data_IF_460537005169
#
_entry.id   IF_460537005169
#
_cell.length_a   1.000
_cell.length_b   1.000
_cell.length_c   1.000
_cell.angle_alpha   90.00
_cell.angle_beta   90.00
_cell.angle_gamma   90.00
#
_symmetry.space_group_name_H-M   'P 1'
#
loop_
_entity.id
_entity.type
_entity.pdbx_description
1 polymer ?
#
# COMPACT_ATOMS: atom_id res chain seq x y z
N UNK A 1 1.07 24.79 -8.71
CA UNK A 1 0.58 23.88 -9.16
C UNK A 1 0.66 22.39 -8.86
N UNK A 2 -0.36 22.14 -8.00
CA UNK A 2 0.17 20.59 -7.37
C UNK A 2 0.04 19.10 -8.45
N UNK A 3 1.15 18.50 -8.30
CA UNK A 3 1.02 17.31 -9.07
C UNK A 3 0.05 16.14 -9.15
N UNK A 4 -0.36 15.96 -9.71
CA UNK A 4 -1.55 14.77 -9.52
C UNK A 4 -1.47 13.65 -9.70
N UNK A 5 -0.20 13.40 -9.84
CA UNK A 5 0.24 12.06 -10.07
C UNK A 5 1.43 12.25 -9.62
N UNK A 6 1.99 10.89 -8.55
CA UNK A 6 3.06 10.79 -8.25
C UNK A 6 3.22 9.32 -7.99
N UNK A 7 4.96 9.30 -8.30
CA UNK A 7 5.44 7.65 -8.44
C UNK A 7 6.49 7.58 -7.89
N UNK A 8 7.25 6.60 -7.11
CA UNK A 8 8.00 6.04 -6.68
C UNK A 8 8.56 4.89 -6.05
N UNK A 9 9.82 4.81 -6.50
CA UNK A 9 10.28 3.66 -6.62
C UNK A 9 11.20 3.49 -5.68
N UNK A 10 11.49 2.23 -4.66
CA UNK A 10 12.36 2.21 -3.61
C UNK A 10 12.84 0.63 -3.00
N UNK A 11 13.94 0.61 -3.64
CA UNK A 11 15.36 -0.83 -3.15
C UNK A 11 15.48 -0.89 -2.18
N UNK A 12 15.56 -2.14 -0.96
CA UNK A 12 16.19 -1.70 0.53
C UNK A 12 17.29 -3.13 0.48
N UNK A 13 18.18 -3.45 0.53
CA UNK A 13 18.86 -4.60 0.67
C UNK A 13 19.54 -4.70 1.86
N UNK A 14 19.41 -5.43 2.86
CA UNK A 14 19.66 -6.11 4.10
C UNK A 14 20.76 -7.23 3.74
N UNK A 15 22.18 -6.73 4.65
CA UNK A 15 22.48 -8.02 4.77
C UNK A 15 23.00 -8.01 6.22
N UNK A 16 22.85 -9.63 6.40
CA UNK A 16 22.76 -9.79 8.34
C UNK A 16 24.03 -10.67 8.19
N UNK A 17 25.11 -10.34 8.43
CA UNK A 17 26.23 -11.46 8.88
C UNK A 17 25.67 -11.82 10.03
N UNK A 18 25.66 -13.38 10.01
CA UNK A 18 25.44 -14.05 11.44
C UNK A 18 26.77 -14.87 11.81
N UNK A 19 27.06 -15.06 12.77
CA UNK A 19 28.56 -15.17 13.18
C UNK A 19 28.84 -17.12 13.06
N UNK A 20 28.10 -17.53 12.86
CA UNK A 20 28.23 -19.08 12.57
C UNK A 20 27.48 -19.62 11.36
N UNK A 21 26.56 -18.46 10.76
CA UNK A 21 26.34 -18.91 9.19
C UNK A 21 26.52 -18.31 7.94
N UNK A 22 25.82 -18.42 6.77
CA UNK A 22 26.15 -17.94 5.78
C UNK A 22 25.36 -16.34 5.72
N UNK A 23 25.76 -15.11 5.18
CA UNK A 23 25.26 -13.84 5.62
C UNK A 23 23.85 -13.85 4.62
N UNK A 24 22.49 -13.78 5.08
CA UNK A 24 21.65 -13.65 4.84
C UNK A 24 21.34 -12.70 3.91
N UNK A 25 20.88 -12.07 2.59
CA UNK A 25 20.86 -10.91 2.05
C UNK A 25 19.13 -11.00 1.97
N UNK A 26 18.76 -9.60 1.99
CA UNK A 26 17.13 -9.44 2.09
C UNK A 26 16.94 -8.23 0.62
N UNK A 27 16.65 -8.50 0.07
CA UNK A 27 16.22 -7.57 -1.20
C UNK A 27 14.42 -7.20 -1.19
N UNK A 28 14.00 -6.05 -0.68
CA UNK A 28 13.10 -5.79 -0.37
C UNK A 28 12.49 -4.65 -1.72
N UNK A 29 11.63 -4.77 -2.82
CA UNK A 29 11.19 -3.61 -3.98
C UNK A 29 10.03 -3.23 -3.84
N UNK A 30 9.20 -1.83 -3.53
CA UNK A 30 8.84 -1.31 -3.64
C UNK A 30 8.42 -0.36 -4.79
N UNK A 31 7.32 -0.57 -5.47
CA UNK A 31 6.49 0.58 -6.23
C UNK A 31 4.91 1.22 -5.79
N UNK A 32 5.21 2.45 -5.60
CA UNK A 32 4.11 3.26 -5.26
C UNK A 32 3.75 3.99 -6.24
N UNK A 33 2.32 4.27 -6.39
CA UNK A 33 1.84 5.11 -7.59
C UNK A 33 0.58 5.74 -6.66
N UNK A 34 -0.01 7.34 -6.90
CA UNK A 34 -0.92 8.02 -6.36
C UNK A 34 -1.08 8.90 -7.42
N UNK A 35 -2.17 8.96 -7.56
CA UNK A 35 -3.16 9.70 -8.29
C UNK A 35 -4.02 10.93 -7.85
N UNK A 36 -4.28 12.26 -7.11
CA UNK A 36 -4.89 13.15 -7.37
C UNK A 36 -5.97 13.41 -8.21
N UNK A 37 -7.37 12.57 -8.55
CA UNK A 37 -8.54 13.47 -9.27
C UNK A 37 -8.49 15.09 -9.16
N UNK A 38 -8.94 14.99 -7.51
CA UNK A 38 -9.47 16.34 -7.36
C UNK A 38 -8.69 16.25 -5.73
N UNK A 39 -8.91 17.45 -5.02
CA UNK A 39 -8.25 17.92 -3.33
C UNK A 39 -9.07 16.73 -2.23
N UNK A 40 -10.35 16.07 -3.14
CA UNK A 40 -11.01 14.93 -2.05
C UNK A 40 -11.46 13.79 -3.15
N UNK A 41 -10.71 13.62 -4.02
CA UNK A 41 -10.18 12.37 -4.70
C UNK A 41 -9.37 11.75 -5.21
N UNK A 42 -9.13 10.79 -4.33
CA UNK A 42 -7.58 10.30 -4.88
C UNK A 42 -7.79 8.49 -5.14
N UNK A 43 -6.44 8.11 -5.73
CA UNK A 43 -6.38 6.96 -5.86
C UNK A 43 -4.96 6.53 -5.67
N UNK A 44 -4.28 5.83 -4.79
CA UNK A 44 -3.10 5.13 -4.46
C UNK A 44 -2.68 3.50 -4.81
N UNK A 45 -1.69 3.09 -5.14
CA UNK A 45 -1.46 1.37 -5.09
C UNK A 45 0.07 1.68 -4.46
N UNK A 46 0.37 0.64 -3.62
CA UNK A 46 1.87 0.36 -3.19
C UNK A 46 1.68 -1.48 -3.64
N UNK A 47 2.83 -1.91 -4.37
CA UNK A 47 3.17 -3.23 -4.62
C UNK A 47 4.24 -2.79 -3.75
N UNK A 48 4.70 -4.31 -2.70
CA UNK A 48 6.14 -4.23 -2.33
C UNK A 48 6.23 -5.98 -2.65
N UNK A 49 7.42 -6.55 -3.10
CA UNK A 49 8.18 -7.94 -2.99
C UNK A 49 9.26 -7.58 -1.81
N UNK A 50 9.55 -9.13 -1.36
CA UNK A 50 10.17 -9.47 -0.51
C UNK A 50 10.78 -10.38 -0.60
N UNK A 51 11.78 -10.98 -0.77
CA UNK A 51 12.90 -12.17 -1.19
C UNK A 51 12.92 -12.93 -0.63
N UNK A 52 13.36 -12.71 0.78
CA UNK A 52 13.43 -13.54 2.13
C UNK A 52 12.17 -14.54 2.29
N UNK A 53 10.99 -13.85 2.61
CA UNK A 53 9.82 -14.29 2.72
C UNK A 53 8.85 -14.68 1.63
N UNK A 54 9.64 -14.51 -0.11
CA UNK A 54 9.03 -14.97 -0.92
C UNK A 54 7.54 -14.58 -1.18
N UNK A 55 7.51 -12.85 -0.32
CA UNK A 55 6.03 -12.10 -0.15
C UNK A 55 5.69 -11.51 -1.35
N UNK A 56 4.71 -11.43 -1.80
CA UNK A 56 4.29 -10.24 -2.64
C UNK A 56 3.07 -9.44 -2.40
N UNK A 57 3.18 -8.25 -1.71
CA UNK A 57 1.91 -7.40 -1.00
C UNK A 57 1.59 -6.43 -2.14
N UNK A 58 0.35 -6.31 -2.32
CA UNK A 58 -0.51 -5.37 -2.82
C UNK A 58 -1.40 -4.89 -2.29
N UNK A 59 -1.04 -3.22 -2.10
CA UNK A 59 -2.08 -2.51 -1.11
C UNK A 59 -2.95 -1.51 -1.92
N UNK A 60 -4.25 -1.30 -2.80
CA UNK A 60 -4.74 -0.60 -3.34
C UNK A 60 -5.91 0.40 -2.54
N UNK A 61 -5.86 1.98 -2.76
CA UNK A 61 -6.32 2.50 -1.76
C UNK A 61 -7.33 3.98 -2.65
N UNK A 62 -8.63 3.78 -2.64
CA UNK A 62 -9.42 4.51 -3.26
C UNK A 62 -9.99 5.33 -1.94
N UNK A 63 -9.92 7.12 -2.43
CA UNK A 63 -10.41 8.10 -1.33
C UNK A 63 -11.65 9.31 -2.28
N UNK A 64 -12.40 9.04 -1.06
CA UNK A 64 -13.70 10.09 -1.80
C UNK A 64 -14.33 10.47 -0.99
N UNK A 65 -13.78 11.76 0.04
CA UNK A 65 -14.18 13.07 0.82
C UNK A 65 -15.33 13.44 0.10
N UNK A 66 -16.29 13.41 1.06
CA UNK A 66 -17.26 14.73 1.42
C UNK A 66 -16.79 16.23 2.25
N UNK A 67 -16.20 15.51 3.52
CA UNK A 67 -15.48 16.52 4.40
C UNK A 67 -13.97 16.04 4.90
N UNK A 68 -13.27 17.13 5.52
CA UNK A 68 -11.71 16.61 6.04
C UNK A 68 -11.56 15.10 6.89
N UNK A 69 -13.01 14.75 7.08
CA UNK A 69 -12.94 13.06 7.51
C UNK A 69 -13.88 12.70 8.17
N UNK A 70 -15.01 12.68 6.33
CA UNK A 70 -16.26 12.05 6.02
C UNK A 70 -16.24 12.04 4.65
N UNK A 71 -16.25 10.47 4.03
CA UNK A 71 -16.04 9.84 2.96
C UNK A 71 -16.37 8.72 2.73
N UNK A 72 -16.17 8.60 1.54
CA UNK A 72 -16.05 6.82 0.80
C UNK A 72 -14.10 6.36 0.76
N UNK A 73 -14.46 5.34 1.64
CA UNK A 73 -12.97 4.90 1.48
C UNK A 73 -13.00 3.21 0.93
N UNK A 74 -12.13 2.88 0.25
CA UNK A 74 -11.99 1.08 -0.57
C UNK A 74 -10.98 1.29 -0.37
N UNK A 75 -10.50 -0.01 0.32
CA UNK A 75 -9.32 -0.34 0.27
C UNK A 75 -9.23 -2.29 -0.11
N UNK A 76 -8.12 -2.06 -0.72
CA UNK A 76 -8.00 -3.63 -1.25
C UNK A 76 -6.72 -4.33 -0.43
N UNK A 77 -6.16 -5.04 0.02
CA UNK A 77 -5.08 -5.75 0.34
C UNK A 77 -4.76 -7.10 -0.15
N UNK A 78 -3.74 -7.74 -0.68
CA UNK A 78 -3.36 -8.60 -1.08
C UNK A 78 -1.99 -9.08 -0.83
N UNK A 79 -1.59 -10.39 0.11
CA UNK A 79 -0.68 -10.36 0.29
C UNK A 79 -0.60 -12.02 -0.41
N UNK A 80 0.41 -12.56 -1.25
CA UNK A 80 0.77 -13.60 -1.62
C UNK A 80 1.86 -14.23 -1.66
N UNK A 81 2.56 -15.37 -0.69
CA UNK A 81 3.43 -15.66 -0.18
C UNK A 81 3.39 -17.04 -0.99
N UNK A 82 4.80 -17.90 -1.61
CA UNK A 82 4.95 -19.06 -2.48
C UNK A 82 4.24 -19.99 -1.81
N UNK A 83 5.23 -20.44 -0.66
CA UNK A 83 4.99 -21.64 0.39
C UNK A 83 3.70 -21.03 1.10
N UNK A 84 2.76 -19.47 1.32
CA UNK A 84 1.77 -19.77 2.63
C UNK A 84 0.21 -19.49 1.71
N UNK A 85 -0.37 -19.02 2.39
CA UNK A 85 -1.73 -18.87 2.20
C UNK A 85 -1.81 -17.93 1.31
N UNK A 86 -2.58 -17.64 0.32
CA UNK A 86 -2.86 -16.45 -0.39
C UNK A 86 -3.41 -15.40 0.82
N UNK A 87 -3.74 -14.43 1.37
CA UNK A 87 -4.40 -13.24 2.27
C UNK A 87 -5.13 -12.04 1.23
N UNK A 88 -6.40 -12.45 1.21
CA UNK A 88 -7.33 -11.12 0.23
C UNK A 88 -8.43 -10.45 1.48
N UNK A 89 -8.23 -9.34 0.82
CA UNK A 89 -9.04 -8.34 2.29
C UNK A 89 -9.38 -6.71 1.26
N UNK A 90 -11.05 -7.02 0.92
CA UNK A 90 -11.49 -5.94 0.58
C UNK A 90 -12.12 -5.01 1.92
N UNK A 91 -11.88 -3.57 2.26
CA UNK A 91 -12.37 -2.85 3.06
C UNK A 91 -13.00 -1.43 2.65
N UNK A 92 -14.43 -1.78 3.07
CA UNK A 92 -15.48 -0.27 2.31
C UNK A 92 -15.87 0.21 3.52
N UNK A 93 -15.52 1.75 3.52
CA UNK A 93 -16.30 2.22 4.71
C UNK A 93 -16.66 3.93 3.93
N UNK A 94 -17.56 3.84 4.75
CA UNK A 94 -18.36 5.22 4.23
C UNK A 94 -19.02 5.69 5.67
N UNK A 95 -18.58 7.42 5.68
CA UNK A 95 -18.91 8.03 6.83
C UNK A 95 -19.76 9.30 6.14
N UNK A 96 -20.51 10.06 6.70
CA UNK A 96 -21.32 11.21 6.57
C UNK A 96 -21.14 12.38 8.08
N UNK A 97 -21.24 13.07 7.76
CA UNK A 97 -21.39 14.41 8.72
C UNK A 97 -22.89 14.52 8.92
N UNK A 98 -23.83 14.73 9.57
CA UNK A 98 -24.90 15.02 9.60
C UNK A 98 -24.93 16.21 10.83
N UNK A 99 -25.62 17.63 10.31
CA UNK A 99 -25.79 18.82 11.05
C UNK A 99 -27.07 18.99 11.48
N UNK A 100 -27.51 18.52 12.95
CA UNK A 100 -28.97 18.71 13.83
C UNK A 100 -28.48 20.12 14.22
N UNK A 101 -29.06 20.67 13.29
CA UNK A 101 -29.82 22.08 14.22
C UNK A 101 -30.60 22.23 15.02
#
# INVERSE_FOLDING_TARGET
MGETFSTGLAMNRNRIDLPEAEALTVDLVSLRLSYSFTPRISAQLYIQYNDQTDLLATNFRFSWLQSANAGLYVVYNEADERTGERRRELILKYSHIVDVL
#
